data_IF_513361626973
#
_entry.id   IF_513361626973
#
_cell.length_a   1.000
_cell.length_b   1.000
_cell.length_c   1.000
_cell.angle_alpha   90.00
_cell.angle_beta   90.00
_cell.angle_gamma   90.00
#
_symmetry.space_group_name_H-M   'P 1'
#
loop_
_entity.id
_entity.type
_entity.pdbx_description
1 polymer ?
#
# COMPACT_ATOMS: atom_id res chain seq x y z
N UNK A 1 0.43 11.35 11.22
CA UNK A 1 0.17 10.21 10.94
C UNK A 1 -0.40 8.93 11.89
N UNK A 2 0.22 8.78 12.67
CA UNK A 2 -0.94 8.08 13.73
C UNK A 2 -2.19 8.69 14.18
N UNK A 3 -2.88 9.59 13.30
CA UNK A 3 -4.04 10.53 14.55
C UNK A 3 -5.48 10.26 13.45
N UNK A 4 -4.89 9.17 11.91
CA UNK A 4 -5.96 8.73 11.53
C UNK A 4 -5.78 6.76 11.44
N UNK A 5 -6.81 5.98 12.28
CA UNK A 5 -6.89 4.99 12.29
C UNK A 5 -7.00 4.08 10.92
N UNK A 6 -8.25 5.23 10.13
CA UNK A 6 -8.51 4.32 9.11
C UNK A 6 -7.21 4.20 7.65
N UNK A 7 -6.00 5.36 7.83
CA UNK A 7 -5.57 5.16 6.96
C UNK A 7 -4.34 3.93 7.45
N UNK A 8 -4.19 3.79 8.62
CA UNK A 8 -3.53 2.40 9.44
C UNK A 8 -4.57 1.00 8.60
N UNK A 9 -5.12 0.76 8.97
CA UNK A 9 -5.79 -0.48 9.06
C UNK A 9 -6.24 -0.63 7.38
N UNK A 10 -5.78 0.40 5.95
CA UNK A 10 -6.01 -0.19 4.94
C UNK A 10 -7.69 0.03 4.41
N UNK A 11 -8.16 0.73 4.64
CA UNK A 11 -9.95 0.60 4.09
C UNK A 11 -9.97 1.16 2.94
N UNK A 12 -11.07 0.79 2.34
CA UNK A 12 -11.09 1.66 1.36
C UNK A 12 -11.59 2.98 1.22
N UNK A 13 -10.86 4.33 0.68
CA UNK A 13 -11.54 5.50 1.11
C UNK A 13 -12.23 6.52 0.70
N UNK A 14 -12.38 7.28 0.95
CA UNK A 14 -14.01 8.73 0.61
C UNK A 14 -12.94 8.79 -1.16
N UNK A 15 -13.54 9.18 -2.13
CA UNK A 15 -13.38 9.88 -3.28
C UNK A 15 -13.27 11.41 -2.62
N UNK A 16 -12.14 11.51 -3.06
CA UNK A 16 -11.68 13.15 -2.56
C UNK A 16 -11.14 13.20 -1.34
N UNK A 17 -10.66 12.44 -0.33
CA UNK A 17 -10.65 12.67 1.21
C UNK A 17 -9.35 13.25 1.00
N UNK A 18 -8.57 13.73 -0.33
CA UNK A 18 -6.86 14.64 -0.28
C UNK A 18 -7.58 15.92 0.47
N UNK A 19 -9.11 16.34 -0.08
CA UNK A 19 -9.36 18.32 0.66
C UNK A 19 -9.90 17.72 2.07
N UNK A 20 -10.44 16.76 2.48
CA UNK A 20 -11.07 16.96 3.90
C UNK A 20 -9.43 16.68 4.56
N UNK A 21 -8.46 15.78 4.10
CA UNK A 21 -7.22 15.96 4.61
C UNK A 21 -6.66 17.04 4.69
N UNK A 22 -6.35 18.26 3.75
CA UNK A 22 -6.32 19.17 3.39
C UNK A 22 -6.50 19.98 4.55
N UNK A 23 -7.46 20.44 4.59
CA UNK A 23 -8.20 20.76 5.53
C UNK A 23 -8.02 20.52 7.29
N UNK A 24 -7.38 19.61 7.19
CA UNK A 24 -8.07 18.98 8.78
C UNK A 24 -6.34 18.65 9.24
N UNK A 25 -5.49 18.53 8.23
CA UNK A 25 -3.93 18.10 8.90
C UNK A 25 -3.29 19.74 8.09
N UNK A 26 -1.90 20.09 8.90
CA UNK A 26 -1.03 21.53 9.14
C UNK A 26 0.08 20.77 8.20
N UNK A 27 0.31 19.50 6.88
CA UNK A 27 0.87 19.34 5.93
C UNK A 27 0.79 19.88 4.77
N UNK A 28 1.56 19.42 4.15
CA UNK A 28 1.36 20.13 2.25
C UNK A 28 0.77 19.58 1.27
N UNK A 29 -0.08 19.80 0.75
CA UNK A 29 -0.39 18.97 -0.31
C UNK A 29 0.46 18.24 -0.94
N UNK A 30 1.18 18.45 -1.00
CA UNK A 30 2.58 17.56 -2.09
C UNK A 30 2.78 16.35 -1.38
N UNK A 31 2.78 16.56 -0.07
CA UNK A 31 3.10 15.36 1.32
C UNK A 31 1.73 14.54 1.33
N UNK A 32 0.73 15.00 1.43
CA UNK A 32 -0.50 14.34 1.33
C UNK A 32 -1.05 13.73 0.05
N UNK A 33 -0.62 14.09 -0.86
CA UNK A 33 -0.69 13.37 -2.28
C UNK A 33 0.10 12.10 -2.74
N UNK A 34 1.60 12.18 -2.12
CA UNK A 34 2.55 11.35 -2.16
C UNK A 34 2.37 10.57 -1.51
N UNK A 35 1.73 10.38 0.05
CA UNK A 35 1.28 9.33 1.22
C UNK A 35 0.14 8.66 0.36
N UNK A 36 -0.85 9.33 -0.03
CA UNK A 36 -2.82 8.95 -0.73
C UNK A 36 -2.20 8.03 -1.89
N UNK A 37 -0.93 8.27 -2.71
CA UNK A 37 -0.50 7.62 -3.57
C UNK A 37 0.44 6.14 -3.43
N UNK A 38 1.08 6.63 -2.43
CA UNK A 38 1.96 5.15 -1.66
C UNK A 38 0.90 4.17 -1.02
N UNK A 39 -0.07 4.45 -0.40
CA UNK A 39 -1.35 3.70 0.32
C UNK A 39 -2.12 3.06 -0.52
N UNK A 40 -2.68 3.74 -1.96
CA UNK A 40 -3.48 3.31 -2.21
C UNK A 40 -3.23 2.63 -3.52
N UNK A 41 -1.43 2.74 -3.84
CA UNK A 41 -0.90 1.61 -4.56
C UNK A 41 -0.23 0.35 -3.66
N UNK A 42 -1.00 0.07 -2.14
CA UNK A 42 -0.56 -0.75 -1.52
C UNK A 42 -1.25 -2.13 -1.42
N UNK A 43 -0.90 -3.79 -1.65
CA UNK A 43 -1.26 -4.55 -1.84
C UNK A 43 -2.97 -4.88 -0.97
N UNK A 44 -2.66 -4.34 0.62
CA UNK A 44 -4.04 -4.33 0.74
C UNK A 44 -5.59 -3.48 1.04
N UNK A 45 -4.65 -2.69 0.31
CA UNK A 45 -5.69 -1.27 -0.24
C UNK A 45 -6.44 -1.84 -0.88
N UNK A 46 -5.43 -2.82 -2.04
CA UNK A 46 -6.47 -3.21 -3.51
C UNK A 46 -7.10 -4.72 -2.94
N UNK A 47 -6.51 -5.40 -1.88
CA UNK A 47 -7.40 -6.18 -1.39
C UNK A 47 -8.56 -5.77 -0.61
N UNK A 48 -8.75 -4.74 0.03
CA UNK A 48 -9.74 -4.15 0.15
C UNK A 48 -10.85 -3.06 -0.53
N UNK A 49 -10.50 -3.06 -1.84
CA UNK A 49 -10.97 -2.74 -2.45
C UNK A 49 -11.70 -4.02 -3.63
N UNK A 50 -11.18 -5.04 -3.85
CA UNK A 50 -10.96 -6.11 -4.74
C UNK A 50 -12.54 -7.31 -3.85
N UNK A 51 -12.69 -6.82 -1.92
CA UNK A 51 -13.40 -7.44 -1.28
C UNK A 51 -14.79 -6.18 -1.28
N UNK A 52 -14.89 -5.26 -1.78
CA UNK A 52 -15.57 -4.33 -1.98
C UNK A 52 -16.43 -3.50 -0.68
N UNK A 53 -17.64 -3.37 -0.52
CA UNK A 53 -18.31 -2.64 0.35
C UNK A 53 -18.27 -1.25 0.67
N UNK A 54 -18.58 -0.44 1.50
CA UNK A 54 -18.32 1.39 2.02
C UNK A 54 -17.16 1.53 1.72
N UNK A 55 -17.02 2.70 1.25
CA UNK A 55 -15.71 3.83 1.03
C UNK A 55 -15.81 4.70 2.89
N UNK A 56 -14.91 4.94 3.14
CA UNK A 56 -14.46 5.32 4.50
C UNK A 56 -13.96 6.90 4.65
N UNK A 57 -14.64 8.08 4.86
CA UNK A 57 -13.99 8.98 5.48
C UNK A 57 -13.26 8.93 6.36
N UNK A 58 -12.20 10.34 7.07
CA UNK A 58 -10.77 10.30 8.01
C UNK A 58 -11.83 9.87 9.15
N UNK A 59 -13.41 9.56 9.52
CA UNK A 59 -14.07 9.74 10.71
C UNK A 59 -14.76 7.98 11.03
N UNK A 60 -14.11 7.73 9.93
CA UNK A 60 -14.80 6.59 9.85
C UNK A 60 -16.34 5.70 9.33
N UNK A 61 -16.83 7.32 9.12
CA UNK A 61 -18.13 6.95 8.36
C UNK A 61 -18.26 6.60 7.13
N UNK A 62 -19.00 5.82 6.34
CA UNK A 62 -19.26 5.35 5.29
C UNK A 62 -19.88 6.70 4.33
N UNK A 63 -19.03 6.81 3.50
CA UNK A 63 -18.71 7.69 2.44
C UNK A 63 -19.06 7.21 1.16
N UNK A 64 -19.49 6.43 0.69
CA UNK A 64 -19.73 6.31 -1.24
C UNK A 64 -19.72 4.90 -0.58
N UNK A 65 -19.80 3.81 -2.31
CA UNK A 65 -19.40 2.57 -2.24
C UNK A 65 -18.60 2.24 -3.22
N UNK A 66 -18.07 0.94 -3.32
CA UNK A 66 -17.28 0.17 -4.10
C UNK A 66 -18.14 -0.22 -5.54
N UNK A 67 -18.15 -0.12 -6.60
CA UNK A 67 -18.23 -0.37 -7.65
C UNK A 67 -18.01 -1.90 -8.24
N UNK A 68 -18.98 -2.48 -8.79
CA UNK A 68 -17.79 -3.79 -9.23
C UNK A 68 -17.22 -4.10 -10.35
N UNK A 69 -17.30 -2.89 -10.96
CA UNK A 69 -16.01 -2.65 -11.71
C UNK A 69 -14.75 -2.26 -11.27
N UNK A 70 -14.73 -1.51 -10.09
CA UNK A 70 -14.03 -1.14 -9.67
C UNK A 70 -13.40 -2.45 -8.81
N UNK A 71 -14.16 -3.21 -8.00
CA UNK A 71 -13.66 -4.42 -7.42
C UNK A 71 -12.92 -5.73 -8.37
N UNK A 72 -13.56 -5.23 -10.13
CA UNK A 72 -12.68 -6.41 -10.88
C UNK A 72 -11.41 -6.04 -11.45
N UNK A 73 -11.17 -4.35 -11.43
CA UNK A 73 -9.67 -3.98 -11.74
C UNK A 73 -9.17 -3.94 -10.27
N UNK A 74 -9.43 -4.29 -9.52
CA UNK A 74 -8.12 -4.17 -8.37
C UNK A 74 -7.77 -5.66 -8.16
N UNK A 75 -8.80 -6.84 -8.30
CA UNK A 75 -8.67 -8.16 -8.86
C UNK A 75 -7.58 -8.51 -9.94
N UNK A 76 -7.36 -7.77 -10.99
CA UNK A 76 -6.83 -7.75 -12.33
C UNK A 76 -5.05 -6.99 -12.06
N UNK A 77 -5.30 -6.41 -11.02
CA UNK A 77 -4.19 -5.00 -11.03
C UNK A 77 -3.37 -6.41 -10.12
N UNK A 78 -4.21 -6.85 -9.08
CA UNK A 78 -3.35 -7.60 -7.90
C UNK A 78 -2.73 -9.18 -8.70
N UNK A 79 -3.49 -9.64 -9.58
CA UNK A 79 -2.90 -10.57 -10.86
C UNK A 79 -1.98 -10.17 -11.46
N UNK A 80 -1.79 -9.26 -11.78
CA UNK A 80 -0.78 -8.76 -12.88
C UNK A 80 0.78 -8.97 -11.90
N UNK A 81 0.52 -8.07 -10.78
CA UNK A 81 1.34 -7.49 -9.68
C UNK A 81 2.39 -8.94 -9.32
N UNK A 82 1.29 -9.75 -8.76
CA UNK A 82 1.51 -11.35 -8.31
C UNK A 82 2.73 -12.13 -9.88
N UNK A 83 1.92 -12.22 -11.02
CA UNK A 83 2.61 -12.21 -12.09
C UNK A 83 4.19 -12.17 -12.33
N UNK A 84 3.77 -10.34 -12.42
CA UNK A 84 5.72 -9.97 -12.38
C UNK A 84 6.48 -10.34 -11.36
N UNK A 85 5.99 -10.24 -10.12
CA UNK A 85 6.66 -10.48 -8.90
C UNK A 85 7.34 -11.66 -8.94
N UNK A 86 6.39 -12.99 -9.37
CA UNK A 86 7.23 -14.20 -10.07
C UNK A 86 7.88 -14.45 -10.81
N UNK A 87 8.11 -13.51 -11.85
CA UNK A 87 8.77 -13.20 -12.89
C UNK A 87 10.04 -12.55 -12.55
N UNK A 88 10.08 -11.79 -11.65
CA UNK A 88 11.58 -11.19 -11.11
C UNK A 88 11.88 -11.88 -10.39
N UNK A 89 11.11 -13.08 -9.63
CA UNK A 89 11.66 -13.99 -8.49
C UNK A 89 12.40 -15.02 -9.39
N UNK A 90 11.97 -15.47 -10.52
CA UNK A 90 12.77 -16.87 -11.76
C UNK A 90 14.19 -15.90 -12.40
N UNK A 91 13.87 -14.75 -12.53
CA UNK A 91 15.10 -14.42 -13.12
C UNK A 91 16.32 -14.20 -12.19
N UNK A 92 15.75 -13.42 -10.82
CA UNK A 92 16.84 -13.43 -10.07
C UNK A 92 17.23 -14.89 -9.41
N UNK A 93 16.58 -15.73 -9.67
CA UNK A 93 17.06 -17.25 -8.77
C UNK A 93 17.81 -17.83 -10.42
N UNK A 94 17.46 -17.49 -11.09
CA UNK A 94 18.35 -17.81 -12.74
C UNK A 94 20.00 -17.54 -12.81
N UNK A 95 19.91 -15.70 -12.62
CA UNK A 95 21.21 -14.70 -12.07
C UNK A 95 22.11 -15.54 -10.48
N UNK A 96 21.27 -16.29 -9.66
CA UNK A 96 22.46 -16.47 -8.52
C UNK A 96 23.25 -17.72 -8.62
N UNK A 97 24.12 -17.52 -9.69
CA UNK A 97 25.40 -18.18 -8.99
C UNK A 97 26.44 -17.06 -9.20
N UNK A 98 27.22 -16.67 -7.55
CA UNK A 98 28.44 -15.59 -7.36
C UNK A 98 27.67 -14.50 -6.72
N UNK A 99 27.50 -14.08 -5.39
CA UNK A 99 28.15 -13.98 -4.62
C UNK A 99 27.83 -14.53 -3.20
N UNK A 100 28.73 -15.08 -2.61
CA UNK A 100 28.80 -15.48 -1.04
C UNK A 100 28.31 -14.45 -0.40
N UNK A 101 27.60 -13.84 0.21
CA UNK A 101 27.03 -12.88 1.41
C UNK A 101 28.39 -12.48 1.82
N UNK A 102 29.39 -11.48 1.90
CA UNK A 102 30.00 -11.59 3.20
C UNK A 102 30.14 -11.71 4.65
N UNK A 103 30.67 -12.74 5.45
CA UNK A 103 30.73 -12.98 6.72
C UNK A 103 30.17 -11.65 7.71
N UNK A 104 29.16 -11.91 8.49
CA UNK A 104 28.74 -10.65 9.24
C UNK A 104 29.86 -11.41 10.13
N UNK A 105 31.16 -11.27 10.27
CA UNK A 105 32.48 -11.31 11.16
C UNK A 105 32.36 -10.32 12.12
N UNK A 106 32.76 -10.62 13.72
CA UNK A 106 33.22 -10.10 14.64
C UNK A 106 32.21 -8.39 14.67
N UNK A 107 31.55 -9.05 15.97
CA UNK A 107 31.87 -8.03 17.20
C UNK A 107 32.16 -9.33 18.29
N UNK A 108 33.32 -9.33 18.53
CA UNK A 108 34.19 -10.06 19.62
C UNK A 108 33.62 -9.38 20.66
N UNK A 109 33.34 -10.04 22.04
CA UNK A 109 33.01 -9.74 23.32
C UNK A 109 34.66 -9.66 23.99
N UNK A 110 34.75 -8.42 24.72
CA UNK A 110 36.19 -8.78 26.04
C UNK A 110 36.23 -7.19 25.88
N UNK A 111 36.06 -6.29 26.66
CA UNK A 111 36.11 -6.81 28.47
C UNK A 111 35.00 -6.28 29.41
#
# INVERSE_FOLDING_TARGET
MRDYPILAQTCPLKMGIEQDLLVRSSLSRRKILMALRYHMRSKAYLLAIAQGGPRYDLDGRPAGEITPEQQQQARETLEQREAEFQKRRMIQRGNTRLVPSPLRGAIQADR
#
